data_IF_217737524211
#
_entry.id   IF_217737524211
#
_cell.length_a   1.000
_cell.length_b   1.000
_cell.length_c   1.000
_cell.angle_alpha   90.00
_cell.angle_beta   90.00
_cell.angle_gamma   90.00
#
_symmetry.space_group_name_H-M   'P 1'
#
loop_
_entity.id
_entity.type
_entity.pdbx_description
1 polymer ?
#
# COMPACT_ATOMS: atom_id res chain seq x y z
N UNK A 1 -49.88 34.13 -3.61
CA UNK A 1 -49.50 33.96 -4.90
C UNK A 1 -48.82 32.73 -4.32
N UNK A 2 -48.77 31.55 -4.48
CA UNK A 2 -48.10 30.72 -4.40
C UNK A 2 -47.50 30.51 -6.11
N UNK A 3 -46.07 29.59 -6.36
CA UNK A 3 -46.28 27.97 -6.02
C UNK A 3 -45.05 27.49 -5.35
N UNK A 4 -45.59 25.93 -4.86
CA UNK A 4 -45.13 25.02 -4.53
C UNK A 4 -43.56 24.51 -4.96
N UNK A 5 -43.06 23.52 -4.22
CA UNK A 5 -42.04 22.80 -4.89
C UNK A 5 -41.72 22.15 -3.48
N UNK A 6 -42.13 20.30 -4.43
CA UNK A 6 -42.06 19.09 -3.83
C UNK A 6 -40.82 18.67 -2.44
N UNK A 7 -41.28 18.26 -2.25
CA UNK A 7 -40.90 17.11 -0.69
C UNK A 7 -40.11 15.64 -1.06
N UNK A 8 -38.65 15.59 -0.51
CA UNK A 8 -39.19 13.93 -0.73
C UNK A 8 -38.42 13.20 0.73
N UNK A 9 -39.49 12.48 1.21
CA UNK A 9 -39.37 11.69 2.43
C UNK A 9 -38.50 10.76 2.14
N UNK A 10 -37.31 10.10 2.56
CA UNK A 10 -36.40 9.31 2.51
C UNK A 10 -37.20 8.46 3.39
N UNK A 11 -38.07 7.40 3.03
CA UNK A 11 -38.16 5.98 4.06
C UNK A 11 -36.71 5.52 3.76
N UNK A 12 -36.16 5.58 5.32
CA UNK A 12 -35.15 4.54 5.47
C UNK A 12 -35.48 3.55 5.83
N UNK A 13 -34.95 2.49 4.90
CA UNK A 13 -35.27 0.64 5.30
C UNK A 13 -34.18 0.32 6.39
N UNK A 14 -34.16 -0.23 6.92
CA UNK A 14 -33.32 -0.59 7.93
C UNK A 14 -32.78 -2.19 8.30
N UNK A 15 -32.23 -2.58 7.07
CA UNK A 15 -31.79 -3.78 6.71
C UNK A 15 -30.73 -3.84 8.17
N UNK A 16 -31.21 -5.00 9.19
CA UNK A 16 -30.44 -5.76 10.15
C UNK A 16 -29.38 -5.84 9.75
N UNK A 17 -28.41 -5.87 8.85
CA UNK A 17 -27.37 -7.29 9.15
C UNK A 17 -26.26 -7.37 10.75
N UNK A 18 -26.44 -8.94 10.46
CA UNK A 18 -25.87 -9.53 11.80
C UNK A 18 -24.53 -9.61 11.40
N UNK A 19 -23.65 -8.52 12.18
CA UNK A 19 -22.50 -8.63 12.47
C UNK A 19 -21.73 -9.85 12.97
N UNK A 20 -21.01 -10.59 12.61
CA UNK A 20 -20.37 -11.72 13.17
C UNK A 20 -19.17 -10.91 14.18
N UNK A 21 -19.05 -11.62 15.51
CA UNK A 21 -18.28 -10.11 16.40
C UNK A 21 -16.92 -11.32 15.91
N UNK A 22 -15.44 -11.01 15.27
CA UNK A 22 -14.45 -11.39 15.53
C UNK A 22 -13.39 -10.11 16.59
N UNK A 23 -14.18 -10.99 17.96
CA UNK A 23 -13.38 -10.28 19.34
C UNK A 23 -13.38 -8.74 19.33
N UNK A 24 -13.95 -7.98 19.42
CA UNK A 24 -14.13 -6.40 19.25
C UNK A 24 -13.89 -5.87 17.94
N UNK A 25 -13.82 -6.31 16.65
CA UNK A 25 -13.41 -5.59 15.64
C UNK A 25 -14.70 -5.72 14.76
N UNK A 26 -15.63 -4.65 14.85
CA UNK A 26 -16.81 -5.04 13.25
C UNK A 26 -16.33 -4.87 12.36
N UNK A 27 -16.77 -5.98 11.91
CA UNK A 27 -16.83 -5.79 10.18
C UNK A 27 -18.21 -5.16 9.64
N UNK A 28 -17.68 -4.32 9.06
CA UNK A 28 -18.70 -3.43 8.49
C UNK A 28 -19.53 -4.30 6.83
N UNK A 29 -20.10 -3.75 6.71
CA UNK A 29 -20.59 -4.53 5.25
C UNK A 29 -21.35 -3.19 4.37
N UNK A 30 -20.61 -1.91 4.99
CA UNK A 30 -21.52 -0.59 4.13
C UNK A 30 -19.99 0.36 4.18
N UNK A 31 -19.98 0.79 2.94
CA UNK A 31 -18.58 2.02 2.96
C UNK A 31 -18.20 2.69 3.74
N UNK A 32 -20.07 3.20 3.77
CA UNK A 32 -19.40 4.59 4.53
C UNK A 32 -19.39 4.57 5.28
N UNK A 33 -20.21 3.65 6.34
CA UNK A 33 -19.97 3.64 7.99
C UNK A 33 -18.51 2.68 7.94
N UNK A 34 -17.95 2.17 6.97
CA UNK A 34 -16.77 1.74 7.22
C UNK A 34 -15.26 3.19 7.85
N UNK A 35 -16.08 3.69 6.52
CA UNK A 35 -15.23 4.94 6.54
C UNK A 35 -15.41 6.10 7.33
N UNK A 36 -16.65 6.34 7.68
CA UNK A 36 -16.83 7.06 8.82
C UNK A 36 -16.38 6.45 10.27
N UNK A 37 -16.54 5.44 10.41
CA UNK A 37 -16.04 4.79 11.62
C UNK A 37 -14.42 4.80 11.93
N UNK A 38 -13.81 4.56 10.65
CA UNK A 38 -12.16 4.50 10.61
C UNK A 38 -11.88 5.93 10.44
N UNK A 39 -12.38 7.05 10.22
CA UNK A 39 -11.96 8.72 10.18
C UNK A 39 -12.41 9.47 11.65
N UNK A 40 -13.28 8.74 11.82
CA UNK A 40 -13.91 9.24 13.61
C UNK A 40 -13.37 8.58 14.34
N UNK A 41 -12.02 7.30 14.25
CA UNK A 41 -11.30 6.85 15.52
C UNK A 41 -9.96 6.82 15.13
N UNK A 42 -9.07 7.73 13.90
CA UNK A 42 -7.96 7.78 13.48
C UNK A 42 -7.17 6.48 13.13
N UNK A 43 -8.09 5.38 12.53
CA UNK A 43 -7.53 4.00 11.83
C UNK A 43 -7.71 4.11 10.80
N UNK A 44 -6.86 3.22 10.23
CA UNK A 44 -6.64 2.39 8.82
C UNK A 44 -8.10 1.95 7.94
N UNK A 45 -8.31 2.14 7.47
CA UNK A 45 -9.80 1.37 6.68
C UNK A 45 -9.49 0.12 5.69
N UNK A 46 -9.15 -1.42 6.34
CA UNK A 46 -9.01 -1.98 5.66
C UNK A 46 -10.56 -2.80 4.75
N UNK A 47 -10.35 -3.01 3.74
CA UNK A 47 -11.83 -3.32 2.32
C UNK A 47 -11.47 -4.87 2.43
N UNK A 48 -12.05 -5.89 2.52
CA UNK A 48 -11.81 -6.99 1.71
C UNK A 48 -12.94 -7.02 0.74
N UNK A 49 -12.59 -6.68 -0.70
CA UNK A 49 -13.68 -7.05 -1.72
C UNK A 49 -13.62 -8.16 -2.47
N UNK A 50 -14.70 -8.48 -2.48
CA UNK A 50 -14.63 -10.37 -3.09
C UNK A 50 -15.94 -10.18 -4.04
N UNK A 51 -16.46 -11.20 -4.52
CA UNK A 51 -17.52 -11.28 -5.81
C UNK A 51 -18.90 -11.85 -5.35
N UNK A 52 -18.74 -12.89 -3.76
CA UNK A 52 -19.41 -12.87 -3.32
C UNK A 52 -19.44 -13.19 -1.82
N UNK A 53 -20.33 -12.96 -0.72
CA UNK A 53 -19.86 -12.53 0.36
C UNK A 53 -20.35 -14.10 0.99
N UNK A 54 -20.49 -14.86 0.89
CA UNK A 54 -20.82 -16.70 1.01
C UNK A 54 -19.38 -17.46 0.41
N UNK A 55 -18.65 -16.73 -0.79
CA UNK A 55 -17.78 -17.03 -1.91
C UNK A 55 -16.68 -17.92 -1.05
N UNK A 56 -15.83 -17.95 -1.79
CA UNK A 56 -14.43 -18.94 -1.25
C UNK A 56 -13.05 -17.75 -0.86
N UNK A 57 -13.52 -16.60 -1.55
CA UNK A 57 -12.19 -15.53 -0.99
C UNK A 57 -12.64 -15.00 0.09
N UNK A 58 -14.15 -14.57 0.69
CA UNK A 58 -15.10 -14.27 1.62
C UNK A 58 -15.21 -14.96 3.17
N UNK A 59 -15.06 -16.62 2.69
CA UNK A 59 -14.71 -17.55 3.89
C UNK A 59 -13.37 -17.55 4.14
N UNK A 60 -12.07 -17.51 3.36
CA UNK A 60 -10.46 -17.48 3.44
C UNK A 60 -10.43 -16.01 4.00
N UNK A 61 -10.43 -15.29 4.03
CA UNK A 61 -10.95 -14.25 4.29
C UNK A 61 -11.01 -13.84 5.99
N UNK A 62 -12.35 -13.95 6.60
CA UNK A 62 -12.97 -14.93 7.42
C UNK A 62 -11.82 -15.69 8.08
N UNK A 63 -11.23 -16.94 7.55
CA UNK A 63 -10.66 -17.46 8.47
C UNK A 63 -9.35 -17.18 9.07
N UNK A 64 -8.58 -16.03 7.94
CA UNK A 64 -7.67 -15.15 8.26
C UNK A 64 -8.19 -14.48 9.35
N UNK A 65 -8.81 -13.55 9.10
CA UNK A 65 -9.15 -13.07 10.62
C UNK A 65 -9.68 -13.46 11.96
N UNK A 66 -9.73 -14.79 12.01
CA UNK A 66 -9.88 -15.75 13.45
C UNK A 66 -8.07 -15.64 13.62
N UNK A 67 -7.42 -15.98 13.08
CA UNK A 67 -6.39 -16.02 13.34
C UNK A 67 -5.36 -14.90 14.45
N UNK A 68 -5.53 -15.45 15.64
CA UNK A 68 -4.67 -14.44 16.84
C UNK A 68 -3.50 -13.67 16.40
N UNK A 69 -3.08 -13.95 15.72
CA UNK A 69 -1.33 -13.18 15.10
C UNK A 69 -1.75 -11.59 14.60
N UNK A 70 -3.03 -12.16 13.48
CA UNK A 70 -3.60 -11.17 12.62
C UNK A 70 -4.81 -10.07 13.69
N UNK A 71 -5.28 -10.98 14.28
CA UNK A 71 -6.21 -10.29 15.23
C UNK A 71 -5.83 -9.28 16.22
N UNK A 72 -4.60 -9.27 16.08
CA UNK A 72 -3.42 -8.66 17.70
C UNK A 72 -2.92 -7.32 17.14
N UNK A 73 -2.76 -7.05 15.59
CA UNK A 73 -2.41 -6.43 14.90
C UNK A 73 -3.65 -5.40 14.60
N UNK A 74 -4.57 -6.36 14.09
CA UNK A 74 -5.88 -5.60 13.71
C UNK A 74 -6.89 -4.56 14.59
N UNK A 75 -7.24 -5.11 15.97
CA UNK A 75 -7.93 -4.75 17.05
C UNK A 75 -7.93 -3.37 17.64
N UNK A 76 -6.30 -2.43 16.95
CA UNK A 76 -6.32 -1.21 17.36
C UNK A 76 -6.26 0.14 16.48
N UNK A 77 -5.97 -0.54 15.30
CA UNK A 77 -5.05 0.06 14.38
C UNK A 77 -6.24 0.16 12.96
N UNK A 78 -6.91 -0.64 12.59
CA UNK A 78 -7.87 -0.96 11.88
C UNK A 78 -9.01 -0.84 11.89
N UNK A 79 -10.24 -0.38 11.17
CA UNK A 79 -11.52 -1.07 10.61
C UNK A 79 -11.57 -1.62 9.50
N UNK A 80 -12.54 -2.40 9.78
CA UNK A 80 -12.96 -3.26 8.68
C UNK A 80 -14.24 -3.51 7.89
N UNK A 81 -14.10 -3.67 6.68
CA UNK A 81 -15.16 -4.09 6.10
C UNK A 81 -15.01 -5.55 4.99
N UNK A 82 -15.91 -5.82 4.85
CA UNK A 82 -16.14 -6.99 3.56
C UNK A 82 -17.16 -6.58 2.67
N UNK A 83 -16.93 -6.53 1.59
CA UNK A 83 -17.76 -6.06 0.47
C UNK A 83 -17.80 -6.64 -0.69
N UNK A 84 -18.61 -6.46 -1.33
CA UNK A 84 -19.14 -6.98 -2.93
C UNK A 84 -17.49 -6.23 -3.86
N UNK A 85 -17.87 -6.88 -4.92
CA UNK A 85 -16.96 -5.97 -5.88
C UNK A 85 -18.19 -4.76 -6.60
N UNK A 86 -19.21 -4.67 -6.27
CA UNK A 86 -20.58 -4.01 -7.08
C UNK A 86 -21.01 -3.20 -5.86
N UNK A 87 -20.38 -3.43 -4.57
CA UNK A 87 -20.86 -2.36 -3.68
C UNK A 87 -20.93 -1.00 -3.71
N UNK A 88 -22.09 0.04 -3.60
CA UNK A 88 -22.02 1.38 -4.12
C UNK A 88 -20.94 2.02 -2.95
N UNK A 89 -19.92 2.77 -3.56
CA UNK A 89 -19.25 3.95 -3.05
C UNK A 89 -19.28 5.15 -3.42
N UNK A 90 -18.78 6.63 -2.98
CA UNK A 90 -18.78 7.71 -3.10
C UNK A 90 -18.53 7.39 -4.55
N UNK A 91 -18.96 8.51 -5.53
CA UNK A 91 -18.05 9.28 -6.84
C UNK A 91 -17.17 9.77 -6.63
N UNK A 92 -15.85 9.88 -7.15
CA UNK A 92 -15.08 10.43 -7.41
C UNK A 92 -14.88 12.04 -7.54
N UNK A 93 -16.43 12.28 -8.16
CA UNK A 93 -16.65 13.77 -8.79
C UNK A 93 -17.68 14.43 -7.16
N UNK A 94 -17.78 13.40 -5.96
CA UNK A 94 -19.00 13.85 -5.44
C UNK A 94 -20.40 13.80 -5.56
N UNK A 95 -20.85 13.23 -6.89
CA UNK A 95 -22.14 12.72 -6.98
C UNK A 95 -22.81 11.51 -7.18
N UNK A 96 -23.77 11.18 -6.62
CA UNK A 96 -24.15 9.52 -6.42
C UNK A 96 -22.76 8.35 -6.13
N UNK A 97 -23.02 7.68 -6.53
CA UNK A 97 -22.38 6.59 -6.14
C UNK A 97 -21.85 5.57 -7.64
N UNK A 98 -20.50 5.22 -7.63
CA UNK A 98 -20.05 4.27 -8.58
C UNK A 98 -20.20 2.61 -7.83
N UNK A 99 -19.69 1.13 -8.45
CA UNK A 99 -19.53 0.00 -7.86
C UNK A 99 -18.01 0.13 -7.71
N UNK A 100 -17.39 0.06 -6.80
CA UNK A 100 -16.72 -0.26 -5.83
C UNK A 100 -15.02 -0.97 -6.43
N UNK A 101 -14.94 -1.28 -7.56
CA UNK A 101 -14.14 -2.01 -8.23
C UNK A 101 -14.19 -1.05 -9.70
N UNK A 102 -14.94 0.03 -9.88
CA UNK A 102 -15.24 1.04 -10.68
C UNK A 102 -14.52 1.83 -10.31
N UNK A 103 -14.16 2.63 -9.12
CA UNK A 103 -13.79 3.37 -8.36
C UNK A 103 -12.40 3.86 -9.02
N UNK A 104 -12.16 4.97 -9.38
CA UNK A 104 -10.48 5.11 -10.15
C UNK A 104 -9.36 4.97 -8.99
N UNK A 105 -9.86 5.26 -8.06
CA UNK A 105 -8.45 5.02 -7.17
C UNK A 105 -8.57 3.65 -6.63
N UNK A 106 -9.22 2.65 -7.19
CA UNK A 106 -8.82 1.31 -6.80
C UNK A 106 -8.55 0.35 -8.34
N UNK A 107 -8.04 1.40 -9.33
CA UNK A 107 -7.74 1.08 -10.29
C UNK A 107 -6.38 -0.26 -10.40
N UNK A 108 -6.08 -0.08 -9.99
CA UNK A 108 -4.59 -1.07 -9.55
C UNK A 108 -5.18 -2.14 -9.40
N UNK A 109 -6.23 -2.70 -8.74
CA UNK A 109 -7.03 -4.08 -8.70
C UNK A 109 -7.46 -4.29 -10.43
N UNK A 110 -7.24 -3.87 -11.10
CA UNK A 110 -7.81 -4.17 -12.69
C UNK A 110 -9.06 -4.77 -12.67
N UNK A 111 -9.72 -4.37 -11.79
CA UNK A 111 -11.36 -5.08 -11.94
C UNK A 111 -11.58 -6.24 -10.78
N UNK A 112 -9.89 -6.69 -10.67
CA UNK A 112 -9.91 -8.08 -9.82
C UNK A 112 -10.33 -7.79 -8.12
N UNK A 113 -11.21 -8.53 -7.58
CA UNK A 113 -11.38 -9.21 -5.91
C UNK A 113 -9.83 -8.94 -5.24
N UNK A 114 -9.76 -8.43 -3.97
CA UNK A 114 -8.81 -8.01 -3.74
C UNK A 114 -8.83 -7.62 -2.27
N UNK A 115 -7.71 -7.05 -1.37
CA UNK A 115 -7.68 -6.03 -0.51
C UNK A 115 -7.71 -4.85 -0.71
N UNK A 116 -7.91 -3.42 -0.02
CA UNK A 116 -7.82 -2.05 -0.42
C UNK A 116 -7.46 -1.58 1.25
N UNK A 117 -6.08 -1.16 1.40
CA UNK A 117 -6.22 -0.31 2.46
C UNK A 117 -6.31 1.06 2.44
N UNK A 118 -6.73 2.22 3.27
CA UNK A 118 -7.13 3.43 3.20
C UNK A 118 -6.61 4.31 4.30
N UNK A 119 -5.50 5.54 4.54
CA UNK A 119 -5.12 5.60 5.57
C UNK A 119 -5.57 6.73 5.72
N UNK A 120 -6.40 6.83 7.50
CA UNK A 120 -7.38 7.56 7.78
C UNK A 120 -7.00 8.14 9.44
N UNK A 121 -5.26 7.78 9.58
CA UNK A 121 -4.61 7.90 10.98
C UNK A 121 -4.14 9.21 11.26
N UNK A 122 -4.00 10.19 10.40
CA UNK A 122 -3.35 11.36 10.84
C UNK A 122 -3.81 12.32 9.64
N UNK A 123 -4.73 13.50 10.04
CA UNK A 123 -5.27 14.49 9.14
C UNK A 123 -4.25 15.53 8.52
N UNK A 124 -3.36 15.34 8.95
CA UNK A 124 -1.92 15.88 8.50
C UNK A 124 -1.29 15.60 7.63
N UNK A 125 -1.07 13.93 7.52
CA UNK A 125 -0.14 13.32 6.70
C UNK A 125 -0.92 13.56 5.38
N UNK A 126 0.47 13.24 4.41
CA UNK A 126 0.14 13.09 3.15
C UNK A 126 -0.57 12.37 2.62
N UNK A 127 -0.59 10.66 3.02
CA UNK A 127 -1.22 9.67 3.00
C UNK A 127 -2.62 9.85 3.12
N UNK A 128 -3.46 11.43 3.94
CA UNK A 128 -4.50 10.79 4.59
C UNK A 128 -5.52 10.93 3.47
N UNK A 129 -6.84 9.98 3.55
CA UNK A 129 -7.68 9.87 3.12
C UNK A 129 -7.09 9.09 1.24
N UNK A 130 -6.32 8.54 1.57
CA UNK A 130 -5.48 7.79 0.17
C UNK A 130 -5.26 7.02 0.20
N UNK A 131 -5.74 5.90 -0.76
CA UNK A 131 -5.48 4.36 -0.68
C UNK A 131 -3.97 4.12 -0.56
N UNK A 132 -3.40 3.22 0.20
CA UNK A 132 -1.87 3.08 0.55
C UNK A 132 -1.85 1.91 0.11
N UNK A 133 -2.49 0.85 0.03
CA UNK A 133 -2.11 -1.12 -0.47
C UNK A 133 -3.62 -1.29 -1.24
N UNK A 134 -3.20 -1.84 -2.22
CA UNK A 134 -3.80 -2.65 -3.42
C UNK A 134 -3.53 -4.27 -3.31
N UNK A 135 -4.32 -4.99 -2.86
CA UNK A 135 -3.69 -6.61 -3.36
C UNK A 135 -4.45 -7.42 -3.88
N UNK A 136 -4.47 -8.22 -4.87
CA UNK A 136 -5.67 -9.18 -5.12
C UNK A 136 -5.55 -10.24 -4.73
N UNK A 137 -7.34 -10.99 -4.64
CA UNK A 137 -7.19 -12.06 -3.85
C UNK A 137 -6.11 -13.58 -4.58
N UNK A 138 -6.07 -13.15 -6.31
CA UNK A 138 -6.30 -14.24 -7.06
C UNK A 138 -4.83 -14.22 -7.93
N UNK A 139 -3.97 -14.90 -9.13
CA UNK A 139 -3.12 -14.08 -9.68
C UNK A 139 -1.35 -14.80 -8.98
N UNK A 140 -0.41 -13.84 -9.98
CA UNK A 140 0.89 -14.58 -9.92
C UNK A 140 1.32 -14.59 -8.37
N UNK A 141 0.78 -12.82 -7.87
CA UNK A 141 1.33 -12.28 -6.77
C UNK A 141 -0.17 -12.48 -5.60
N UNK A 142 -0.47 -13.37 -5.36
CA UNK A 142 -1.70 -13.32 -4.80
C UNK A 142 -1.35 -13.62 -2.94
N UNK A 143 -3.01 -13.04 -2.55
CA UNK A 143 -2.87 -12.78 -1.15
C UNK A 143 -3.01 -14.23 -0.16
N UNK A 144 -2.25 -14.41 1.02
CA UNK A 144 -1.54 -15.53 1.39
C UNK A 144 -1.80 -15.07 2.80
N UNK A 145 -1.97 -16.12 4.17
CA UNK A 145 -2.04 -15.66 5.56
C UNK A 145 -0.67 -14.34 5.41
N UNK A 146 0.69 -15.19 5.39
CA UNK A 146 1.83 -14.76 5.62
C UNK A 146 1.85 -13.42 4.99
N UNK A 147 1.38 -12.97 3.44
CA UNK A 147 1.49 -11.99 3.07
C UNK A 147 0.52 -10.71 3.84
N UNK A 148 -0.85 -11.27 4.27
CA UNK A 148 -1.89 -10.31 5.19
C UNK A 148 -0.72 -9.97 6.44
N UNK A 149 -0.03 -10.55 7.25
CA UNK A 149 0.80 -10.16 8.15
C UNK A 149 1.57 -9.06 8.04
N UNK A 150 2.70 -9.72 6.83
CA UNK A 150 3.78 -8.31 6.43
C UNK A 150 3.29 -7.09 5.81
N UNK A 151 1.95 -7.12 5.23
CA UNK A 151 1.30 -6.21 4.86
C UNK A 151 0.37 -5.21 5.93
N UNK A 152 0.02 -5.85 7.06
CA UNK A 152 -0.49 -5.07 8.13
C UNK A 152 0.52 -4.37 9.21
N UNK A 153 1.68 -4.61 9.11
CA UNK A 153 3.04 -4.39 9.52
C UNK A 153 3.99 -3.54 8.42
N UNK A 154 3.51 -2.90 7.54
CA UNK A 154 4.25 -2.24 6.49
C UNK A 154 4.19 -0.64 7.11
N UNK A 155 4.88 0.09 7.59
CA UNK A 155 5.32 1.19 8.01
C UNK A 155 4.06 2.29 6.82
N UNK A 156 3.65 3.64 7.83
CA UNK A 156 2.85 4.57 7.03
C UNK A 156 3.34 4.91 5.73
N UNK A 157 2.65 5.20 5.06
CA UNK A 157 3.87 5.74 3.33
C UNK A 157 2.46 5.86 2.61
N UNK A 158 3.61 6.32 0.92
CA UNK A 158 2.25 6.08 -0.16
C UNK A 158 1.80 4.85 -0.64
N UNK A 159 0.94 4.68 -1.17
CA UNK A 159 0.90 3.59 -2.09
C UNK A 159 1.98 2.46 -2.81
N UNK A 160 2.75 3.88 -3.50
CA UNK A 160 3.96 2.57 -4.28
C UNK A 160 5.02 2.70 -3.47
N UNK A 161 5.35 3.16 -2.34
CA UNK A 161 5.89 3.46 -1.27
C UNK A 161 5.94 1.72 -0.14
N UNK A 162 4.85 1.69 -0.20
CA UNK A 162 4.21 0.21 0.71
C UNK A 162 4.41 -0.73 -0.65
N UNK A 163 3.79 -0.78 -1.18
CA UNK A 163 4.00 -1.69 -2.00
C UNK A 163 5.21 -1.98 -2.71
N UNK A 164 6.98 -1.42 -3.00
CA UNK A 164 7.56 -1.48 -2.87
C UNK A 164 8.24 -2.06 -1.45
N UNK A 165 8.44 -1.72 -0.78
CA UNK A 165 8.27 -1.97 0.58
C UNK A 165 8.36 -3.73 0.94
N UNK A 166 6.56 -4.05 0.61
CA UNK A 166 5.93 -5.03 0.74
C UNK A 166 7.19 -6.36 -0.17
N UNK A 167 7.08 -5.98 -1.75
CA UNK A 167 7.75 -6.53 -2.31
C UNK A 167 8.99 -7.18 -1.92
N UNK A 168 9.60 -6.19 -1.18
CA UNK A 168 11.48 -6.87 -0.49
C UNK A 168 10.90 -7.56 0.61
N UNK A 169 10.19 -7.55 1.57
CA UNK A 169 9.54 -8.20 2.55
C UNK A 169 9.11 -9.71 2.03
N UNK A 170 8.58 -9.47 1.37
CA UNK A 170 7.91 -11.00 1.14
C UNK A 170 8.96 -11.81 -0.42
N UNK A 171 10.10 -11.24 -0.15
CA UNK A 171 11.35 -11.79 -1.27
C UNK A 171 11.39 -13.22 -0.77
N UNK A 172 11.50 -14.24 -1.72
CA UNK A 172 12.29 -15.29 -1.02
C UNK A 172 13.70 -15.73 -0.42
N UNK A 173 14.05 -14.77 -0.31
CA UNK A 173 15.02 -14.82 0.29
C UNK A 173 15.66 -13.90 1.60
N UNK A 174 14.06 -13.68 1.54
CA UNK A 174 13.99 -12.35 3.07
C UNK A 174 15.31 -11.95 3.60
N UNK A 175 15.26 -11.00 2.56
CA UNK A 175 16.10 -9.44 2.53
C UNK A 175 15.42 -8.25 3.77
N UNK A 176 17.16 -7.99 4.47
CA UNK A 176 16.88 -7.63 5.64
C UNK A 176 16.79 -6.39 5.79
N UNK A 177 17.40 -5.58 4.41
CA UNK A 177 16.94 -4.04 4.52
C UNK A 177 15.34 -3.29 4.92
N UNK A 178 14.47 -3.45 4.46
CA UNK A 178 13.09 -3.39 4.88
C UNK A 178 12.77 -3.03 6.71
N UNK A 179 13.57 -4.27 7.25
CA UNK A 179 13.50 -4.29 8.62
C UNK A 179 13.62 -3.22 9.31
N UNK A 180 14.50 -2.69 8.75
CA UNK A 180 15.39 -1.69 9.28
C UNK A 180 14.24 -0.03 9.48
N UNK A 181 14.35 0.98 10.28
CA UNK A 181 13.88 2.27 10.20
C UNK A 181 13.61 2.77 8.93
N UNK A 182 12.34 3.20 8.19
CA UNK A 182 12.45 4.39 7.38
C UNK A 182 12.67 5.35 7.67
N UNK A 183 13.59 5.81 7.23
CA UNK A 183 13.93 7.17 7.55
C UNK A 183 13.16 8.31 6.19
N UNK A 184 12.96 9.47 7.15
CA UNK A 184 11.56 10.54 5.98
C UNK A 184 12.66 10.85 4.95
N UNK A 185 13.74 11.47 5.12
CA UNK A 185 15.09 11.58 4.51
C UNK A 185 15.10 10.73 2.77
N UNK A 186 15.52 9.82 3.49
CA UNK A 186 15.46 8.74 3.02
C UNK A 186 14.33 8.74 1.55
N UNK A 187 13.41 8.65 2.32
CA UNK A 187 12.27 7.89 1.86
C UNK A 187 11.59 9.25 0.04
N UNK A 188 12.21 10.30 0.83
CA UNK A 188 11.52 11.35 0.24
C UNK A 188 12.97 11.34 -0.97
N UNK A 189 13.99 11.30 -1.05
CA UNK A 189 15.30 11.41 -2.24
C UNK A 189 14.65 9.69 -2.80
N UNK A 190 14.28 8.75 -2.20
CA UNK A 190 13.76 7.97 -3.55
C UNK A 190 12.73 8.19 -4.23
N UNK A 191 11.81 8.54 -3.81
CA UNK A 191 10.70 9.00 -3.64
C UNK A 191 11.24 10.29 -5.20
N UNK A 192 11.76 11.25 -4.91
CA UNK A 192 12.53 12.78 -5.75
C UNK A 192 13.28 11.82 -6.95
N UNK A 193 13.90 10.55 -6.72
CA UNK A 193 14.76 10.13 -7.80
C UNK A 193 14.06 8.56 -8.53
N UNK A 194 12.62 8.41 -8.21
CA UNK A 194 11.99 7.84 -8.90
C UNK A 194 10.75 8.32 -9.38
N UNK A 195 10.46 9.47 -9.31
CA UNK A 195 10.07 10.15 -10.27
C UNK A 195 10.33 11.16 -11.30
N UNK A 196 12.12 11.09 -11.19
CA UNK A 196 12.35 11.70 -11.81
C UNK A 196 13.40 10.84 -13.22
N UNK A 197 13.03 9.60 -12.50
CA UNK A 197 13.45 8.56 -13.59
C UNK A 197 12.25 8.40 -13.94
N UNK A 198 11.15 8.20 -14.02
CA UNK A 198 9.83 8.39 -15.06
C UNK A 198 9.30 9.73 -15.58
N UNK A 199 10.20 10.68 -15.05
CA UNK A 199 9.88 11.94 -15.89
C UNK A 199 10.66 12.07 -17.58
N UNK A 200 12.06 11.67 -17.03
CA UNK A 200 12.98 11.26 -18.20
C UNK A 200 12.50 10.05 -18.91
N UNK A 201 11.83 8.57 -18.08
CA UNK A 201 11.63 7.36 -18.55
C UNK A 201 12.93 7.08 -19.14
N UNK A 202 13.87 6.78 -18.42
CA UNK A 202 15.41 5.89 -18.07
C UNK A 202 15.56 5.70 -16.25
N UNK A 203 15.84 4.44 -16.64
CA UNK A 203 16.80 4.05 -15.46
C UNK A 203 17.63 4.44 -14.93
N UNK A 204 18.40 4.50 -13.95
CA UNK A 204 19.73 5.13 -13.07
C UNK A 204 20.15 5.45 -12.08
N UNK A 205 21.76 6.12 -12.16
CA UNK A 205 21.75 6.69 -10.73
C UNK A 205 22.30 8.17 -10.87
N UNK A 206 20.94 8.34 -11.85
CA UNK A 206 21.60 10.22 -12.37
C UNK A 206 21.61 11.41 -11.70
N UNK A 207 23.05 11.81 -10.91
CA UNK A 207 22.63 12.99 -10.38
C UNK A 207 22.74 12.28 -8.97
N UNK A 208 23.74 11.24 -8.67
CA UNK A 208 23.71 10.53 -7.43
C UNK A 208 25.11 11.20 -6.91
N UNK A 209 25.82 11.53 -7.08
CA UNK A 209 27.36 12.41 -6.43
C UNK A 209 26.30 13.64 -5.95
N UNK A 210 25.82 14.32 -6.74
CA UNK A 210 25.55 14.99 -6.09
C UNK A 210 24.15 14.77 -4.42
N UNK A 211 23.04 13.87 -4.56
CA UNK A 211 22.03 12.98 -3.87
C UNK A 211 23.03 12.52 -3.01
N UNK A 212 24.29 11.95 -3.10
CA UNK A 212 25.20 11.45 -2.12
C UNK A 212 25.60 12.08 -1.23
N UNK A 213 26.29 13.78 -1.77
CA UNK A 213 26.85 14.36 -0.46
C UNK A 213 25.82 15.63 0.41
N UNK A 214 24.38 15.02 -0.22
CA UNK A 214 23.05 15.74 0.24
C UNK A 214 22.83 14.94 1.26
N UNK A 215 22.91 14.10 1.31
CA UNK A 215 22.43 12.77 2.08
C UNK A 215 22.91 12.57 3.42
N UNK A 216 24.94 12.98 2.79
CA UNK A 216 25.76 12.28 3.98
C UNK A 216 25.87 13.71 4.40
N UNK A 217 25.74 14.75 4.67
CA UNK A 217 25.62 15.88 4.90
C UNK A 217 24.74 15.73 6.52
N UNK A 218 23.24 15.03 6.08
CA UNK A 218 22.19 14.91 7.09
C UNK A 218 22.06 13.68 7.78
N UNK A 219 22.89 12.82 7.43
CA UNK A 219 22.69 11.58 7.96
C UNK A 219 23.48 11.16 9.24
N UNK A 220 23.53 10.54 10.01
CA UNK A 220 24.84 10.33 11.11
C UNK A 220 25.88 9.95 10.47
N UNK A 221 26.98 10.12 11.31
CA UNK A 221 28.47 10.31 10.62
C UNK A 221 29.07 8.97 10.48
N UNK A 222 28.65 7.93 11.10
CA UNK A 222 28.74 6.46 10.91
C UNK A 222 28.18 5.76 10.18
N UNK A 223 27.11 6.43 9.60
CA UNK A 223 26.19 5.84 7.98
C UNK A 223 27.09 6.30 6.78
N UNK A 224 26.86 5.48 5.83
CA UNK A 224 27.45 5.66 4.08
C UNK A 224 25.66 5.47 3.19
N UNK A 225 25.37 6.88 2.69
CA UNK A 225 24.15 5.95 2.00
C UNK A 225 24.73 5.34 0.27
N UNK A 226 23.40 4.78 0.08
CA UNK A 226 23.49 3.33 -0.97
C UNK A 226 22.29 3.73 -1.75
N UNK A 227 22.52 3.87 -3.20
CA UNK A 227 21.22 3.40 -3.83
C UNK A 227 21.15 2.55 -4.85
N UNK A 228 20.20 1.97 -4.84
CA UNK A 228 19.54 1.01 -5.94
C UNK A 228 18.42 1.76 -6.80
N UNK A 229 18.37 1.02 -8.11
CA UNK A 229 17.47 1.38 -9.17
C UNK A 229 17.17 0.50 -9.86
N UNK A 230 15.80 0.51 -9.79
CA UNK A 230 15.68 -0.67 -11.35
C UNK A 230 14.35 -0.24 -12.04
N UNK A 231 13.75 -0.79 -13.12
CA UNK A 231 12.77 -0.47 -14.25
C UNK A 231 11.78 -2.01 -14.01
N UNK A 232 10.46 -1.70 -14.13
CA UNK A 232 10.17 -2.84 -14.65
C UNK A 232 9.71 -2.75 -16.50
N UNK A 233 9.23 -4.04 -16.29
CA UNK A 233 8.72 -4.44 -17.83
C UNK A 233 7.45 -3.46 -18.36
N UNK A 234 7.08 -3.13 -19.57
CA UNK A 234 6.16 -2.81 -20.35
C UNK A 234 5.08 -3.67 -19.80
N UNK A 235 3.77 -2.85 -19.56
CA UNK A 235 2.42 -3.46 -19.57
C UNK A 235 2.17 -4.05 -18.03
N UNK A 236 3.27 -4.34 -17.04
CA UNK A 236 2.94 -5.05 -15.41
C UNK A 236 2.37 -3.54 -14.95
N UNK A 237 1.18 -4.59 -13.82
CA UNK A 237 0.69 -4.18 -12.49
C UNK A 237 1.67 -3.77 -11.75
N UNK A 238 1.59 -2.50 -10.99
CA UNK A 238 1.66 -2.31 -9.95
C UNK A 238 2.29 -2.96 -8.88
N UNK A 239 1.79 -4.37 -8.55
CA UNK A 239 2.16 -5.66 -7.34
C UNK A 239 3.29 -6.16 -8.70
N UNK A 240 3.13 -6.43 -9.50
CA UNK A 240 3.92 -7.11 -11.02
C UNK A 240 5.64 -6.24 -10.67
N UNK A 241 5.32 -4.56 -11.14
CA UNK A 241 6.31 -3.87 -11.02
C UNK A 241 7.00 -4.13 -9.84
N UNK A 242 6.54 -3.65 -8.60
CA UNK A 242 6.72 -3.59 -7.66
C UNK A 242 8.20 -5.05 -7.17
N UNK A 243 7.72 -6.29 -7.70
CA UNK A 243 8.04 -7.57 -7.46
C UNK A 243 9.39 -7.54 -8.33
N UNK A 244 8.86 -7.14 -9.56
CA UNK A 244 9.87 -7.15 -10.73
C UNK A 244 10.99 -6.03 -10.38
N UNK A 245 10.95 -5.22 -10.17
CA UNK A 245 11.85 -4.41 -9.33
C UNK A 245 13.16 -4.56 -8.27
N UNK A 246 12.73 -5.51 -7.66
CA UNK A 246 12.91 -6.28 -6.37
C UNK A 246 14.08 -7.60 -6.99
N UNK A 247 13.53 -8.17 -7.79
CA UNK A 247 13.70 -9.23 -8.84
C UNK A 247 14.78 -8.52 -9.28
N UNK A 248 14.66 -7.79 -10.32
CA UNK A 248 15.66 -6.81 -11.16
C UNK A 248 17.32 -6.42 -9.84
N UNK A 249 16.96 -5.96 -8.95
CA UNK A 249 17.81 -5.78 -7.71
C UNK A 249 18.44 -6.68 -7.56
N UNK A 250 18.03 -8.14 -7.42
CA UNK A 250 18.39 -9.44 -7.27
C UNK A 250 19.42 -9.93 -8.01
N UNK A 251 19.00 -9.50 -9.35
CA UNK A 251 19.95 -10.38 -10.14
C UNK A 251 21.19 -9.75 -10.46
N UNK A 252 21.36 -8.55 -9.41
CA UNK A 252 22.80 -7.88 -9.47
C UNK A 252 23.42 -8.06 -8.07
N UNK A 253 24.51 -8.39 -7.99
CA UNK A 253 25.44 -8.54 -6.62
C UNK A 253 25.57 -7.70 -5.61
N UNK A 254 25.88 -6.61 -6.15
CA UNK A 254 26.29 -5.45 -5.95
C UNK A 254 25.21 -4.40 -5.05
N UNK A 255 23.64 -4.48 -5.84
CA UNK A 255 22.33 -4.14 -5.41
C UNK A 255 21.70 -5.09 -4.40
N UNK A 256 21.79 -6.33 -4.39
CA UNK A 256 21.31 -7.40 -3.87
C UNK A 256 22.60 -7.30 -2.54
N UNK A 257 23.36 -7.38 -2.43
CA UNK A 257 24.29 -7.23 -1.39
C UNK A 257 23.75 -5.94 -0.20
N UNK A 258 23.29 -5.16 -0.57
CA UNK A 258 22.48 -3.97 0.27
C UNK A 258 21.02 -4.23 0.85
N UNK A 259 20.63 -4.78 -0.44
CA UNK A 259 18.98 -4.90 -0.18
C UNK A 259 18.73 -5.96 0.80
N UNK A 260 19.63 -7.00 0.38
CA UNK A 260 19.61 -8.27 1.16
C UNK A 260 20.25 -7.88 3.11
N UNK A 261 20.95 -7.50 2.88
CA UNK A 261 21.56 -7.27 4.56
C UNK A 261 20.92 -6.06 5.27
N UNK A 262 21.03 -6.46 6.89
CA UNK A 262 19.96 -5.25 7.40
C UNK A 262 21.13 -4.05 7.58
N UNK A 263 20.51 -2.86 7.35
CA UNK A 263 20.76 -1.60 7.58
C UNK A 263 19.83 -0.82 8.45
N UNK A 264 20.48 0.62 8.61
CA UNK A 264 20.11 1.09 10.08
C UNK A 264 19.00 2.17 8.98
N UNK A 265 18.88 2.38 8.38
CA UNK A 265 17.88 3.38 7.56
C UNK A 265 17.60 2.88 6.06
N UNK A 266 16.11 2.78 6.27
CA UNK A 266 15.79 3.10 4.60
C UNK A 266 14.71 4.07 3.73
N UNK A 267 14.63 4.05 2.60
CA UNK A 267 13.84 4.40 2.30
C UNK A 267 13.80 3.75 0.53
N UNK A 268 12.33 3.51 0.29
CA UNK A 268 11.86 2.98 -1.12
C UNK A 268 10.87 3.60 -1.48
N UNK A 269 11.09 3.61 -2.98
CA UNK A 269 9.55 4.19 -3.66
C UNK A 269 9.69 4.28 -5.01
N UNK A 270 8.67 3.87 -6.28
CA UNK A 270 8.26 3.36 -6.93
C UNK A 270 7.74 4.69 -7.98
N UNK A 271 7.62 5.12 -9.32
CA UNK A 271 6.76 5.88 -9.84
C UNK A 271 6.70 5.45 -11.29
N UNK A 272 5.46 5.79 -12.27
CA UNK A 272 5.06 5.26 -13.46
C UNK A 272 5.49 6.28 -14.14
N UNK A 273 6.34 6.15 -15.50
CA UNK A 273 6.32 6.74 -16.35
C UNK A 273 5.53 6.66 -17.33
N UNK A 274 5.22 7.29 -18.23
CA UNK A 274 4.02 7.89 -19.14
C UNK A 274 4.44 6.93 -20.58
N UNK A 275 5.28 6.12 -20.42
CA UNK A 275 5.47 4.73 -21.14
C UNK A 275 5.28 3.64 -20.85
N UNK A 276 4.28 3.90 -19.51
CA UNK A 276 3.47 2.21 -19.02
C UNK A 276 5.16 1.87 -18.23
N UNK A 277 5.89 2.30 -17.63
CA UNK A 277 7.17 1.08 -17.42
C UNK A 277 7.52 2.03 -15.81
N UNK A 278 7.61 1.49 -14.61
CA UNK A 278 7.72 1.62 -14.02
C UNK A 278 9.35 1.97 -13.41
N UNK A 279 9.36 2.69 -12.50
CA UNK A 279 10.97 2.87 -11.95
C UNK A 279 10.76 3.21 -10.46
N UNK A 280 11.87 1.93 -9.97
CA UNK A 280 11.81 2.00 -8.50
C UNK A 280 13.18 1.96 -7.91
N UNK A 281 13.12 3.05 -6.67
CA UNK A 281 14.42 3.16 -5.92
C UNK A 281 14.34 2.78 -4.55
N UNK A 282 15.05 2.43 -4.04
CA UNK A 282 16.24 2.36 -2.91
C UNK A 282 16.97 2.71 -2.57
N UNK A 283 16.78 3.86 -1.69
CA UNK A 283 18.08 4.40 -0.83
C UNK A 283 18.60 4.00 0.87
N UNK A 284 19.57 3.42 0.96
CA UNK A 284 19.94 2.57 2.27
C UNK A 284 20.82 3.09 2.79
N UNK A 285 21.18 3.54 4.36
CA UNK A 285 22.14 3.90 4.89
C UNK A 285 22.42 2.26 5.65
N UNK A 286 24.06 2.47 5.60
CA UNK A 286 24.62 1.24 5.80
C UNK A 286 25.62 2.20 6.63
N UNK A 287 26.06 1.31 8.01
CA UNK A 287 26.95 1.34 8.78
C UNK A 287 28.25 1.71 8.19
N UNK A 288 29.30 2.24 8.97
CA UNK A 288 30.82 1.95 8.05
C UNK A 288 31.64 1.04 8.19
N UNK A 289 31.74 0.92 9.25
CA UNK A 289 31.77 -0.36 10.25
C UNK A 289 32.15 -2.18 9.30
N UNK A 290 30.59 -2.04 8.40
CA UNK A 290 30.63 -3.06 8.54
C UNK A 290 31.34 -3.37 6.84
N UNK A 291 32.35 -3.95 7.29
CA UNK A 291 32.95 -5.36 6.54
C UNK A 291 32.02 -6.04 5.44
N UNK A 292 31.47 -6.00 4.28
CA UNK A 292 30.57 -6.79 3.13
C UNK A 292 31.67 -8.18 2.63
#
# INVERSE_FOLDING_TARGET
MMPAGLGWTIAYVIAVATSGRVADTVIHEDYVRAYEAADARGRMLMIACVEDLEGKAARKWKTWLADDQIRNILGNQYELALLTTDSPVPSPDGEGSVPLLEHPGFAHLHGEPGIIMIDLTGRNESSYEKVVFLYPFEGRYHATRENLIEMLKLPLGTLTQRMLIFAVRVHEDDPRSADSEALPLLVNAAQSHAQYQADIQLQGHHHWERRFQELLAELPDDVMPYEVCAESWPGETLIEAAHECVHSWRQSSGHWQRVASKTRFYGYDMKRGSNGIWYGTGILAIDRDVDF
#
